data_IF_411262761849
#
_entry.id   IF_411262761849
#
_cell.length_a   1.000
_cell.length_b   1.000
_cell.length_c   1.000
_cell.angle_alpha   90.00
_cell.angle_beta   90.00
_cell.angle_gamma   90.00
#
_symmetry.space_group_name_H-M   'P 1'
#
loop_
_entity.id
_entity.type
_entity.pdbx_description
1 polymer ?
#
# COMPACT_ATOMS: atom_id res chain seq x y z
N UNK A 1 -11.60 1.59 18.64
CA UNK A 1 -11.49 2.58 18.04
C UNK A 1 -10.27 3.20 17.05
N UNK A 2 -10.24 3.63 16.17
CA UNK A 2 -9.13 3.95 15.17
C UNK A 2 -8.54 5.43 15.80
N UNK A 3 -7.50 5.95 15.67
CA UNK A 3 -7.00 7.12 15.63
C UNK A 3 -7.70 8.25 15.50
N UNK A 4 -7.81 9.49 15.72
CA UNK A 4 -8.90 10.56 15.01
C UNK A 4 -8.16 11.13 13.81
N UNK A 5 -6.49 10.96 13.65
CA UNK A 5 -5.50 11.75 12.78
C UNK A 5 -5.85 10.91 11.62
N UNK A 6 -5.86 9.14 11.75
CA UNK A 6 -6.24 8.03 10.70
C UNK A 6 -7.38 7.99 9.90
N UNK A 7 -8.71 8.28 10.31
CA UNK A 7 -9.79 8.39 10.23
C UNK A 7 -10.09 9.51 9.38
N UNK A 8 -9.54 10.52 9.91
CA UNK A 8 -9.77 12.02 9.08
C UNK A 8 -8.87 11.99 8.00
N UNK A 9 -7.86 11.43 8.00
CA UNK A 9 -7.23 11.33 7.29
C UNK A 9 -7.37 10.05 5.74
N UNK A 10 -8.17 9.06 5.71
CA UNK A 10 -9.09 8.44 5.14
C UNK A 10 -10.16 8.91 4.54
N UNK A 11 -11.28 9.78 5.75
CA UNK A 11 -11.85 10.91 5.50
C UNK A 11 -11.83 11.59 4.05
N UNK A 12 -10.71 12.34 4.35
CA UNK A 12 -9.95 12.88 3.02
C UNK A 12 -9.79 12.62 2.11
N UNK A 13 -9.11 11.29 2.19
CA UNK A 13 -9.03 10.30 0.50
C UNK A 13 -10.17 9.91 -0.02
N UNK A 14 -10.88 9.52 0.69
CA UNK A 14 -12.53 9.32 0.48
C UNK A 14 -13.42 10.17 -0.30
N UNK A 15 -13.16 11.30 0.14
CA UNK A 15 -13.78 12.91 -0.46
C UNK A 15 -13.12 13.52 -1.65
N UNK A 16 -12.03 12.67 -2.29
CA UNK A 16 -10.85 12.96 -3.55
C UNK A 16 -11.85 12.09 -4.38
N UNK A 17 -12.64 10.98 -4.26
CA UNK A 17 -13.42 9.56 -5.31
C UNK A 17 -14.31 10.52 -5.86
N UNK A 18 -14.69 10.24 -7.37
CA UNK A 18 -15.70 10.68 -8.29
C UNK A 18 -16.70 10.23 -7.50
N UNK A 19 -17.96 10.52 -7.94
CA UNK A 19 -19.39 10.16 -7.31
C UNK A 19 -20.01 9.18 -8.48
N UNK A 20 -20.58 8.40 -8.53
CA UNK A 20 -21.62 7.83 -6.74
C UNK A 20 -20.62 7.34 -6.09
N UNK A 21 -19.00 6.97 -6.54
CA UNK A 21 -18.38 5.88 -5.25
C UNK A 21 -17.97 6.75 -4.11
N UNK A 22 -17.92 7.94 -3.63
CA UNK A 22 -18.05 8.78 -2.58
C UNK A 22 -18.94 8.33 -2.11
N UNK A 23 -19.79 8.81 -1.73
CA UNK A 23 -21.08 8.33 -0.52
C UNK A 23 -20.93 6.84 -0.42
N UNK A 24 -21.04 6.02 -1.35
CA UNK A 24 -21.05 4.88 -1.46
C UNK A 24 -19.87 4.10 -0.15
N UNK A 25 -19.14 4.65 -0.57
CA UNK A 25 -17.59 4.48 0.35
C UNK A 25 -17.27 4.86 1.52
N UNK A 26 -17.77 6.48 1.52
CA UNK A 26 -18.33 6.95 3.30
C UNK A 26 -19.36 5.96 3.69
N UNK A 27 -20.24 5.73 3.36
CA UNK A 27 -21.25 5.18 3.63
C UNK A 27 -20.86 3.45 4.75
N UNK A 28 -19.88 2.83 3.56
CA UNK A 28 -18.99 1.84 4.32
C UNK A 28 -18.17 2.06 5.24
N UNK A 29 -17.84 3.22 5.44
CA UNK A 29 -16.79 3.66 6.27
C UNK A 29 -16.73 3.83 7.39
N UNK A 30 -18.04 4.48 7.90
CA UNK A 30 -18.99 5.15 9.26
C UNK A 30 -19.49 3.37 9.02
N UNK A 31 -20.25 2.17 8.26
CA UNK A 31 -20.31 1.28 8.81
C UNK A 31 -19.57 0.25 9.37
N UNK A 32 -18.54 0.33 8.94
CA UNK A 32 -17.12 -0.21 9.49
C UNK A 32 -16.84 0.22 10.48
N UNK A 33 -16.59 1.44 10.89
CA UNK A 33 -16.34 2.66 12.31
C UNK A 33 -16.93 1.86 13.21
N UNK A 34 -18.57 1.83 13.06
CA UNK A 34 -19.69 1.67 13.89
C UNK A 34 -19.13 -0.22 14.47
N UNK A 35 -18.45 -0.92 13.71
CA UNK A 35 -18.22 -2.34 14.38
C UNK A 35 -17.06 -2.28 15.37
N UNK A 36 -16.55 -1.12 15.69
CA UNK A 36 -15.51 -0.82 16.50
C UNK A 36 -14.23 -1.59 15.73
N UNK A 37 -13.77 -1.73 14.81
CA UNK A 37 -12.70 -2.59 14.75
C UNK A 37 -11.15 -2.81 15.24
N UNK A 38 -10.73 -3.65 15.09
CA UNK A 38 -9.50 -3.52 16.10
C UNK A 38 -8.73 -3.74 14.76
N UNK A 39 -6.71 -3.37 15.76
CA UNK A 39 -5.96 -3.52 14.64
C UNK A 39 -5.33 -4.78 14.45
N UNK A 40 -5.23 -5.29 12.97
CA UNK A 40 -4.51 -4.22 12.38
C UNK A 40 -5.61 -4.07 11.33
N UNK A 41 -6.12 -2.43 11.60
CA UNK A 41 -7.22 -1.95 10.62
C UNK A 41 -7.33 -2.18 9.14
N UNK A 42 -6.06 -1.95 8.70
CA UNK A 42 -6.16 -2.20 6.43
C UNK A 42 -6.82 -3.82 6.61
N UNK A 43 -6.37 -5.31 7.26
CA UNK A 43 -6.97 -6.24 7.26
C UNK A 43 -8.42 -6.54 7.35
N UNK A 44 -9.03 -5.71 8.94
CA UNK A 44 -10.21 -5.59 9.60
C UNK A 44 -11.02 -4.88 8.32
N UNK A 45 -10.89 -3.89 7.86
CA UNK A 45 -11.17 -3.31 6.41
C UNK A 45 -11.44 -3.98 5.41
N UNK A 46 -10.41 -4.62 4.93
CA UNK A 46 -10.15 -5.57 3.93
C UNK A 46 -11.89 -6.75 3.83
N UNK A 47 -11.53 -7.28 5.16
CA UNK A 47 -12.02 -8.31 5.27
C UNK A 47 -13.70 -7.94 5.08
N UNK A 48 -14.00 -6.56 5.87
CA UNK A 48 -15.28 -6.14 6.13
C UNK A 48 -15.70 -5.92 4.19
N UNK A 49 -14.82 -4.62 3.96
CA UNK A 49 -15.27 -4.49 2.51
C UNK A 49 -15.22 -5.82 0.99
N UNK A 50 -14.63 -7.11 2.00
CA UNK A 50 -14.89 -7.74 0.44
C UNK A 50 -15.73 -9.00 1.45
N UNK A 51 -17.38 -8.66 2.23
CA UNK A 51 -18.51 -9.00 2.31
C UNK A 51 -19.47 -8.08 1.27
N UNK A 52 -19.13 -7.03 0.63
CA UNK A 52 -19.93 -6.71 -0.55
C UNK A 52 -19.23 -6.31 -1.75
N UNK A 53 -18.29 -7.08 -1.76
CA UNK A 53 -17.67 -6.98 -3.37
C UNK A 53 -19.08 -8.14 -3.65
N UNK A 54 -19.81 -8.29 -4.50
CA UNK A 54 -20.72 -9.27 -5.53
C UNK A 54 -19.65 -9.80 -6.33
N UNK A 55 -19.20 -11.04 -6.55
CA UNK A 55 -18.30 -11.93 -6.70
C UNK A 55 -18.81 -11.90 -8.61
N UNK A 56 -19.47 -11.42 -9.09
CA UNK A 56 -20.10 -11.21 -10.66
C UNK A 56 -19.93 -10.00 -11.60
N UNK A 57 -19.15 -9.24 -11.13
CA UNK A 57 -18.34 -8.25 -12.08
C UNK A 57 -17.04 -8.38 -11.70
N UNK A 58 -16.24 -8.99 -12.37
CA UNK A 58 -14.62 -8.86 -12.54
C UNK A 58 -14.28 -7.40 -12.89
N UNK A 59 -14.67 -6.48 -13.17
CA UNK A 59 -14.45 -4.44 -13.13
C UNK A 59 -15.52 -4.08 -12.49
N UNK A 60 -15.54 -3.98 -11.30
CA UNK A 60 -15.85 -2.82 -10.58
C UNK A 60 -15.15 -2.29 -9.95
N UNK A 61 -15.02 -0.58 -10.61
CA UNK A 61 -14.39 0.37 -10.59
C UNK A 61 -14.49 0.60 -8.57
N UNK A 62 -15.60 0.46 -8.29
CA UNK A 62 -15.82 0.84 -6.89
C UNK A 62 -14.51 -0.10 -5.75
N UNK A 63 -13.67 -1.19 -6.40
CA UNK A 63 -12.88 -2.30 -5.89
C UNK A 63 -11.52 -1.59 -6.25
N UNK A 64 -11.44 -0.33 -6.89
CA UNK A 64 -10.20 0.31 -7.02
C UNK A 64 -10.22 1.01 -5.68
N UNK A 65 -11.28 1.58 -5.46
CA UNK A 65 -11.38 2.85 -4.33
C UNK A 65 -11.31 1.81 -2.99
N UNK A 66 -11.83 1.11 -3.11
CA UNK A 66 -11.93 0.32 -1.45
C UNK A 66 -10.40 -0.48 -1.13
N UNK A 67 -9.48 -0.61 -2.21
CA UNK A 67 -8.29 -1.11 -2.29
C UNK A 67 -7.51 0.05 -1.73
N UNK A 68 -8.07 1.42 -2.37
CA UNK A 68 -7.30 2.76 -2.18
C UNK A 68 -7.29 2.83 -0.73
N UNK A 69 -8.32 3.18 0.18
CA UNK A 69 -8.20 2.60 1.32
C UNK A 69 -7.74 1.57 2.48
N UNK A 70 -7.84 0.52 1.72
CA UNK A 70 -6.51 -0.16 2.72
C UNK A 70 -5.38 -0.49 2.50
N UNK A 71 -4.95 0.69 0.96
CA UNK A 71 -3.70 0.74 0.93
C UNK A 71 -3.33 1.91 1.72
N UNK A 72 -3.80 2.83 1.82
CA UNK A 72 -3.72 3.60 3.11
C UNK A 72 -3.57 3.74 4.48
N UNK A 73 -4.55 2.50 4.73
CA UNK A 73 -4.76 2.48 5.93
C UNK A 73 -3.29 1.84 6.39
N UNK A 74 -2.74 0.99 5.87
CA UNK A 74 -1.47 0.03 5.79
C UNK A 74 -0.17 0.91 5.86
N UNK A 75 -0.51 2.02 5.16
CA UNK A 75 0.68 2.90 4.64
C UNK A 75 1.12 3.86 5.97
N UNK A 76 -0.12 4.02 6.86
CA UNK A 76 -0.67 4.85 7.81
C UNK A 76 -0.04 3.82 9.52
N UNK A 77 -0.39 2.42 9.62
CA UNK A 77 -0.13 1.70 10.20
C UNK A 77 1.07 0.95 10.15
N UNK A 78 1.45 0.04 8.93
CA UNK A 78 2.74 0.08 8.83
C UNK A 78 3.94 0.86 8.00
N UNK A 79 4.59 1.54 9.07
CA UNK A 79 5.57 2.92 8.96
C UNK A 79 6.46 2.26 7.41
N UNK A 80 6.01 2.49 6.34
CA UNK A 80 7.44 2.32 5.37
C UNK A 80 8.24 1.77 5.81
N UNK A 81 9.04 1.21 6.07
CA UNK A 81 9.86 0.09 6.73
C UNK A 81 11.42 1.08 5.66
N UNK A 82 12.08 1.72 6.39
CA UNK A 82 13.44 1.78 6.01
C UNK A 82 14.15 0.83 5.17
N UNK A 83 13.80 -0.32 5.45
CA UNK A 83 14.53 -1.88 5.13
C UNK A 83 13.62 -1.50 3.07
N UNK A 84 13.24 -1.02 3.03
CA UNK A 84 12.50 -0.81 1.28
C UNK A 84 13.60 0.01 0.70
N UNK A 85 13.82 0.65 1.22
CA UNK A 85 15.28 2.02 0.94
C UNK A 85 16.52 1.32 1.04
N UNK A 86 16.96 0.44 2.16
CA UNK A 86 18.28 -0.10 2.01
C UNK A 86 18.05 -1.19 1.34
N UNK A 87 17.34 -2.27 1.08
CA UNK A 87 17.29 -3.37 -0.35
C UNK A 87 18.04 -2.42 -1.55
N UNK A 88 17.22 -1.42 -1.98
CA UNK A 88 17.48 -0.46 -3.25
C UNK A 88 18.93 0.07 -3.09
N UNK A 89 19.53 0.72 -2.06
CA UNK A 89 20.52 0.92 -2.04
C UNK A 89 21.63 0.15 -1.89
N UNK A 90 21.62 -1.52 -1.38
CA UNK A 90 22.03 -2.63 -1.65
C UNK A 90 22.29 -3.13 -2.96
N UNK A 91 21.89 -3.16 -3.53
CA UNK A 91 21.76 -3.30 -4.92
C UNK A 91 22.25 -2.81 -5.79
N UNK A 92 22.31 -1.69 -5.98
CA UNK A 92 23.20 -0.51 -6.53
C UNK A 92 24.62 -0.76 -6.14
N UNK A 93 24.57 -1.18 -4.88
CA UNK A 93 26.14 -1.33 -4.64
C UNK A 93 26.80 -2.79 -4.74
N UNK A 94 26.16 -3.59 -5.09
CA UNK A 94 26.00 -4.79 -5.48
C UNK A 94 26.98 -4.59 -6.90
N UNK A 95 26.03 -3.99 -7.69
CA UNK A 95 26.28 -3.71 -8.99
C UNK A 95 27.66 -2.68 -9.30
N UNK A 96 28.12 -1.77 -8.44
CA UNK A 96 29.30 -1.00 -8.40
C UNK A 96 30.61 -1.86 -8.50
N UNK A 97 30.48 -2.78 -7.06
CA UNK A 97 31.21 -4.01 -6.98
C UNK A 97 31.41 -4.52 -8.17
N UNK A 98 30.47 -5.63 -8.85
CA UNK A 98 30.55 -5.68 -10.50
C UNK A 98 31.63 -5.61 -11.18
N UNK A 99 31.41 -4.29 -11.21
CA UNK A 99 31.94 -3.52 -12.71
C UNK A 99 33.09 -3.26 -12.41
N UNK A 100 33.32 -2.97 -11.19
CA UNK A 100 35.36 -2.77 -10.41
C UNK A 100 35.86 -3.96 -10.63
N UNK A 101 35.12 -5.55 -10.45
CA UNK A 101 35.44 -6.49 -10.56
C UNK A 101 36.08 -6.96 -11.64
N UNK A 102 35.16 -6.64 -12.69
CA UNK A 102 35.14 -6.80 -14.51
C UNK A 102 36.42 -6.12 -14.76
N UNK A 103 35.99 -4.91 -14.76
CA UNK A 103 37.63 -3.89 -14.30
C UNK A 103 38.87 -4.19 -14.92
N UNK A 104 39.06 -5.24 -13.08
CA UNK A 104 40.21 -5.20 -12.82
C UNK A 104 40.70 -6.56 -13.07
N UNK A 105 39.47 -7.73 -13.00
CA UNK A 105 39.87 -8.94 -14.24
C UNK A 105 39.85 -8.53 -15.74
N UNK A 106 39.78 -7.95 -16.32
CA UNK A 106 39.82 -7.69 -17.51
C UNK A 106 41.57 -6.89 -18.12
N UNK A 107 41.73 -5.75 -16.71
CA UNK A 107 43.15 -5.65 -16.84
C UNK A 107 44.47 -6.55 -16.37
N UNK A 108 43.75 -7.76 -15.87
CA UNK A 108 44.73 -8.86 -15.47
C UNK A 108 44.79 -9.79 -16.47
N UNK A 109 43.96 -10.23 -16.80
CA UNK A 109 44.08 -11.08 -18.67
C UNK A 109 45.39 -10.18 -19.28
N UNK A 110 45.04 -8.49 -19.32
CA UNK A 110 45.80 -8.12 -20.75
C UNK A 110 47.25 -8.13 -20.13
N UNK A 111 47.79 -8.27 -19.04
CA UNK A 111 48.95 -8.43 -18.41
C UNK A 111 49.11 -9.66 -18.60
N UNK A 112 49.04 -10.81 -18.72
CA UNK A 112 49.38 -12.23 -19.53
C UNK A 112 49.38 -12.27 -20.84
#
# INVERSE_FOLDING_TARGET
>A
MIPEEMEQRIRNTIDDFPSPYCEDIHSMWDTWLATNPEEPYYLSWSEFASKDEDDSSLFNEKRIYIKKVSNELRDLEVPKTFWQKVAKALAAVASMFLVIFLALSRVSRAAE
#
